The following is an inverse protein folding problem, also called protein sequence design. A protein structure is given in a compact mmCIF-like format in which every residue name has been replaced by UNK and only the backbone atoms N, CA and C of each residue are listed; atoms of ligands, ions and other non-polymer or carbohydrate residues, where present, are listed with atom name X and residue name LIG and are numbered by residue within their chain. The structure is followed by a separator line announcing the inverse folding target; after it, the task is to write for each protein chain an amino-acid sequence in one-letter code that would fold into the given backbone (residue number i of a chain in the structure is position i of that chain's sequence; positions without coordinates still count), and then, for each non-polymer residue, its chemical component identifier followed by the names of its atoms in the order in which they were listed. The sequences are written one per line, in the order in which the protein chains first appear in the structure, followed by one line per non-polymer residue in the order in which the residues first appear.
data_IF_922355368205
#
_entry.id   IF_922355368205
#
_cell.length_a   1.000
_cell.length_b   1.000
_cell.length_c   1.000
_cell.angle_alpha   90.00
_cell.angle_beta   90.00
_cell.angle_gamma   90.00
#
_symmetry.space_group_name_H-M   'P 1'
#
loop_
_entity.id
_entity.type
_entity.pdbx_description
1 polymer ?
#
# COMPACT_ATOMS: atom_id res chain seq x y z
N UNK A 1 11.96 2.62 16.01
CA UNK A 1 10.88 2.51 14.94
C UNK A 1 11.45 1.90 13.56
N UNK A 2 10.55 0.32 13.38
CA UNK A 2 10.79 -0.21 12.39
C UNK A 2 10.47 0.34 10.49
N UNK A 3 11.36 0.59 9.80
CA UNK A 3 10.78 1.13 8.40
C UNK A 3 11.08 0.30 7.50
N UNK A 4 10.13 -0.25 6.55
CA UNK A 4 10.53 -1.21 5.43
C UNK A 4 9.95 -0.41 4.07
N UNK A 5 10.80 -0.48 3.08
CA UNK A 5 10.54 0.40 1.31
C UNK A 5 10.76 -0.55 0.68
N UNK A 6 9.76 -1.38 -0.13
CA UNK A 6 10.11 -2.32 -1.25
C UNK A 6 10.60 -1.19 -2.56
N UNK A 7 12.03 -1.35 -2.98
CA UNK A 7 12.13 -0.79 -4.19
C UNK A 7 12.00 -1.17 -5.72
N UNK A 8 11.53 -2.32 -5.39
CA UNK A 8 11.18 -3.26 -6.81
C UNK A 8 9.98 -3.36 -7.17
N UNK A 9 9.61 -2.43 -8.30
CA UNK A 9 8.76 -2.07 -8.15
C UNK A 9 7.27 -3.01 -9.13
N UNK A 10 7.34 -4.31 -8.53
CA UNK A 10 6.61 -5.42 -9.08
C UNK A 10 5.49 -5.90 -8.05
N UNK A 11 4.58 -6.62 -8.34
CA UNK A 11 3.48 -7.15 -7.81
C UNK A 11 4.50 -8.21 -6.68
N UNK A 12 5.49 -9.29 -7.67
CA UNK A 12 5.60 -10.80 -7.25
C UNK A 12 6.98 -9.59 -6.13
N UNK A 13 7.53 -8.99 -6.75
CA UNK A 13 8.55 -8.48 -5.30
C UNK A 13 8.30 -8.04 -4.17
N UNK A 14 6.85 -7.55 -4.01
CA UNK A 14 6.29 -7.15 -3.12
C UNK A 14 5.90 -8.29 -1.95
N UNK A 15 5.22 -9.10 -2.73
CA UNK A 15 4.73 -10.57 -2.50
C UNK A 15 5.58 -10.95 -1.51
N UNK A 16 6.79 -11.15 -1.90
CA UNK A 16 8.16 -12.04 -1.15
C UNK A 16 8.22 -11.14 -0.04
N UNK A 17 8.29 -10.10 0.12
CA UNK A 17 8.69 -9.25 1.04
C UNK A 17 7.38 -8.85 2.02
N UNK A 18 6.08 -9.84 1.99
CA UNK A 18 5.19 -9.56 3.14
C UNK A 18 5.62 -10.38 4.60
N UNK A 19 6.52 -11.11 4.77
CA UNK A 19 6.86 -11.20 5.80
C UNK A 19 7.41 -10.09 6.93
N UNK A 20 7.94 -9.16 5.92
CA UNK A 20 8.06 -8.00 6.75
C UNK A 20 7.17 -7.35 7.77
N UNK A 21 5.99 -7.61 7.64
CA UNK A 21 4.66 -6.90 8.19
C UNK A 21 4.96 -8.03 9.77
N UNK A 22 5.10 -8.58 9.72
CA UNK A 22 5.18 -9.39 11.20
C UNK A 22 5.99 -8.32 12.49
N UNK A 23 6.98 -7.73 11.70
CA UNK A 23 8.26 -6.50 12.54
C UNK A 23 7.00 -5.32 13.13
N UNK A 24 5.82 -5.45 12.63
CA UNK A 24 4.97 -4.26 12.93
C UNK A 24 4.21 -4.39 13.87
N UNK A 25 4.47 -5.81 14.25
CA UNK A 25 3.50 -5.81 15.70
C UNK A 25 2.15 -5.46 14.92
N UNK A 26 0.52 -4.99 15.95
CA UNK A 26 -0.89 -5.43 15.50
C UNK A 26 -0.74 -4.07 14.28
N UNK A 27 -1.64 -4.38 13.60
CA UNK A 27 -1.90 -3.27 11.96
C UNK A 27 -2.95 -2.57 12.52
N UNK A 28 -2.69 -1.27 12.50
CA UNK A 28 -3.42 -0.32 12.53
C UNK A 28 -4.01 0.62 11.57
N UNK A 29 -3.20 0.57 10.44
CA UNK A 29 -3.77 1.20 9.29
C UNK A 29 -3.05 0.41 7.98
N UNK A 30 -3.56 0.52 6.88
CA UNK A 30 -3.18 0.32 5.41
C UNK A 30 -3.87 1.16 4.81
N UNK A 31 -2.84 2.07 3.55
CA UNK A 31 -3.59 3.45 2.65
C UNK A 31 -2.63 3.14 1.45
N UNK A 32 -3.93 2.73 -0.20
CA UNK A 32 -3.09 3.67 -0.87
C UNK A 32 -2.75 4.36 -0.89
N UNK A 33 -1.97 4.80 -1.38
CA UNK A 33 -1.50 6.44 -1.85
C UNK A 33 -0.12 6.68 -2.23
N UNK A 34 -0.35 8.13 -3.09
CA UNK A 34 0.55 8.44 -3.91
C UNK A 34 1.58 9.59 -3.61
N UNK A 35 3.15 9.45 -4.17
CA UNK A 35 3.60 10.96 -4.21
C UNK A 35 5.05 10.89 -5.22
N UNK A 36 5.19 12.13 -5.38
CA UNK A 36 6.30 12.14 -6.11
C UNK A 36 7.89 12.62 -5.72
N UNK A 37 8.39 11.83 -6.20
CA UNK A 37 9.66 12.48 -5.64
C UNK A 37 10.62 12.50 -7.05
N UNK A 38 11.99 13.42 -6.67
CA UNK A 38 12.37 13.57 -7.49
C UNK A 38 13.64 12.92 -7.76
N UNK A 39 14.21 12.65 -9.05
CA UNK A 39 15.07 11.55 -9.05
C UNK A 39 16.45 12.18 -8.81
N UNK A 40 17.41 11.76 -8.07
CA UNK A 40 18.54 12.86 -7.82
C UNK A 40 19.54 12.83 -9.01
N UNK A 41 19.45 11.64 -9.86
CA UNK A 41 20.56 11.30 -10.91
C UNK A 41 20.45 11.83 -12.37
N UNK A 42 19.48 12.41 -12.49
CA UNK A 42 19.12 12.39 -13.78
C UNK A 42 18.83 14.16 -14.03
N UNK A 43 18.55 15.42 -13.79
CA UNK A 43 17.99 16.23 -13.59
C UNK A 43 16.42 15.92 -12.90
N UNK A 44 15.75 17.14 -12.75
CA UNK A 44 14.62 16.98 -12.15
C UNK A 44 13.39 16.41 -12.51
N UNK A 45 13.22 15.37 -13.12
CA UNK A 45 12.15 14.66 -13.56
C UNK A 45 11.22 14.05 -12.69
N UNK A 46 10.41 14.55 -12.10
CA UNK A 46 9.26 14.31 -11.35
C UNK A 46 8.90 12.84 -11.35
N UNK A 47 8.56 11.77 -10.28
CA UNK A 47 8.48 10.29 -10.42
C UNK A 47 7.02 10.43 -9.65
N UNK A 48 6.25 10.04 -10.05
CA UNK A 48 4.87 9.73 -9.22
C UNK A 48 5.24 8.16 -8.69
N UNK A 49 4.87 7.68 -7.46
CA UNK A 49 4.79 6.73 -7.11
C UNK A 49 3.55 6.23 -6.19
N UNK A 50 3.11 4.84 -6.94
CA UNK A 50 1.86 4.28 -6.24
C UNK A 50 1.99 3.23 -4.99
N UNK A 51 1.89 3.69 -3.87
CA UNK A 51 2.32 3.00 -3.07
C UNK A 51 0.93 1.94 -1.93
N UNK A 52 1.07 0.60 -1.74
CA UNK A 52 0.47 0.26 -0.35
C UNK A 52 1.77 1.13 1.02
N UNK A 53 0.98 1.49 2.05
CA UNK A 53 1.34 1.20 3.64
C UNK A 53 0.62 0.77 4.34
N UNK A 54 1.23 0.00 5.08
CA UNK A 54 1.13 -0.67 6.08
C UNK A 54 1.67 0.02 7.09
N UNK A 55 0.80 0.09 8.22
CA UNK A 55 0.73 0.68 9.32
C UNK A 55 0.67 0.02 10.74
N UNK A 56 1.58 -0.44 11.45
CA UNK A 56 1.51 -1.00 12.74
C UNK A 56 2.14 -0.61 14.38
N UNK A 57 1.83 -0.83 15.21
CA UNK A 57 2.21 -0.59 16.54
C UNK A 57 3.79 -0.36 16.15
N UNK A 58 4.83 -1.10 15.90
CA UNK A 58 6.04 -0.58 15.68
C UNK A 58 6.70 -0.29 14.49
N UNK A 59 5.97 0.24 13.66
CA UNK A 59 6.71 1.09 12.34
C UNK A 59 5.82 1.05 11.27
N UNK A 60 6.23 0.84 9.74
CA UNK A 60 6.08 1.02 8.95
C UNK A 60 6.45 0.18 8.01
N UNK A 61 5.36 -0.54 6.94
CA UNK A 61 6.11 -1.05 5.64
C UNK A 61 5.52 -0.68 4.41
N UNK A 62 6.25 -0.06 3.44
CA UNK A 62 5.48 0.63 1.77
C UNK A 62 5.98 -0.64 1.18
N UNK A 63 4.76 -0.92 0.57
CA UNK A 63 5.09 -1.34 -0.81
C UNK A 63 4.62 -1.22 -2.38
N UNK A 64 5.16 -0.87 -3.07
CA UNK A 64 5.34 -0.48 -4.45
C UNK A 64 4.76 -1.35 -5.52
N UNK A 65 4.10 -1.35 -6.48
CA UNK A 65 3.61 -2.24 -8.00
C UNK A 65 2.03 -3.29 -6.64
N UNK A 66 1.57 -3.08 -5.45
CA UNK A 66 0.21 -3.46 -5.18
C UNK A 66 -1.06 -2.50 -5.60
N UNK A 67 -0.82 -1.53 -5.81
CA UNK A 67 -1.48 -0.21 -6.40
C UNK A 67 -1.76 -0.54 -7.74
N UNK A 68 -2.85 -0.65 -8.41
CA UNK A 68 -3.64 -0.33 -10.21
C UNK A 68 -2.15 -0.77 -10.66
N UNK A 69 -1.58 -1.35 -11.00
CA UNK A 69 -0.65 -2.08 -12.02
C UNK A 69 -1.15 -2.48 -13.49
N UNK A 70 0.13 -2.35 -14.30
CA UNK A 70 -0.37 -2.28 -15.69
C UNK A 70 -1.24 -4.11 -15.95
N UNK A 71 -2.16 -4.17 -16.36
CA UNK A 71 -2.85 -5.28 -16.91
C UNK A 71 -3.33 -6.01 -15.29
N UNK A 72 -3.56 -5.54 -14.49
CA UNK A 72 -4.26 -5.83 -13.25
C UNK A 72 -3.75 -6.74 -12.47
N UNK A 73 -2.53 -7.11 -12.07
CA UNK A 73 -1.49 -7.60 -11.25
C UNK A 73 -1.64 -7.27 -10.04
N UNK A 74 -1.19 -5.44 -10.25
CA UNK A 74 -1.64 -4.86 -8.86
C UNK A 74 -3.04 -5.31 -7.70
N UNK A 75 -3.91 -5.29 -8.29
CA UNK A 75 -4.79 -5.67 -7.58
C UNK A 75 -4.93 -7.07 -6.96
N UNK A 76 -4.25 -7.75 -7.86
CA UNK A 76 -4.03 -9.87 -7.51
C UNK A 76 -3.11 -9.26 -5.87
N UNK A 77 -1.92 -8.80 -6.18
CA UNK A 77 -1.32 -8.49 -4.96
C UNK A 77 -1.56 -7.68 -4.00
N UNK A 78 -2.84 -7.16 -3.70
CA UNK A 78 -3.26 -6.31 -2.93
C UNK A 78 -3.84 -7.28 -2.58
N UNK A 79 -5.13 -8.16 -3.04
CA UNK A 79 -6.06 -8.82 -2.79
C UNK A 79 -4.71 -9.94 -1.55
N UNK A 80 -3.90 -10.54 -2.26
CA UNK A 80 -2.77 -11.47 -1.30
C UNK A 80 -2.32 -11.01 -0.26
N UNK A 81 -1.76 -9.57 -0.18
CA UNK A 81 -1.57 -8.48 1.36
C UNK A 81 -2.66 -8.55 1.95
N UNK A 82 -3.96 -8.39 1.28
CA UNK A 82 -5.19 -8.04 2.69
C UNK A 82 -5.40 -9.78 3.09
N UNK A 83 -5.17 -10.35 2.74
CA UNK A 83 -5.64 -12.03 3.40
C UNK A 83 -4.55 -12.17 4.12
N UNK A 84 -2.86 -11.77 3.53
CA UNK A 84 -1.98 -12.10 4.96
C UNK A 84 -2.17 -11.45 5.62
N UNK A 85 -2.39 -10.07 5.82
CA UNK A 85 -3.12 -9.41 7.27
C UNK A 85 -4.21 -10.06 7.66
N UNK A 86 -5.33 -11.21 7.73
CA UNK A 86 -6.25 -11.54 7.99
C UNK A 86 -7.41 -10.36 7.92
N UNK A 87 -7.43 -9.45 6.58
CA UNK A 87 -8.48 -8.89 6.39
C UNK A 87 -9.02 -8.72 5.19
N UNK A 88 -9.31 -10.22 4.21
CA UNK A 88 -9.42 -10.12 3.09
C UNK A 88 -10.97 -9.58 2.42
N UNK A 89 -12.19 -9.54 3.10
CA UNK A 89 -13.16 -8.33 2.23
C UNK A 89 -12.79 -6.76 2.03
N UNK A 90 -11.53 -6.50 2.35
CA UNK A 90 -10.67 -5.31 1.87
C UNK A 90 -10.74 -5.14 0.31
N UNK A 91 -10.38 -6.58 0.10
CA UNK A 91 -9.35 -6.04 -1.36
C UNK A 91 -10.60 -5.61 -2.45
N UNK A 92 -11.55 -6.43 -2.57
CA UNK A 92 -12.51 -6.00 -3.41
C UNK A 92 -12.91 -4.88 -3.00
N UNK A 93 -13.40 -3.83 -2.10
CA UNK A 93 -13.72 -2.96 -1.95
C UNK A 93 -12.58 -1.44 -1.92
N UNK A 94 -11.42 -2.03 -2.17
CA UNK A 94 -10.90 -0.84 -2.12
C UNK A 94 -10.03 -1.03 -3.49
N UNK A 95 -10.04 -2.34 -4.64
CA UNK A 95 -9.62 -1.90 -6.00
C UNK A 95 -11.20 -1.19 -6.62
N UNK A 96 -12.24 -1.09 -6.20
CA UNK A 96 -13.03 -0.36 -6.69
C UNK A 96 -12.82 1.44 -6.25
N UNK A 97 -11.89 1.25 -4.95
CA UNK A 97 -12.09 2.94 -4.55
C UNK A 97 -11.35 3.74 -5.88
N UNK A 98 -11.81 5.05 -5.83
CA UNK A 98 -11.17 6.06 -7.20
C UNK A 98 -10.00 5.98 -6.68
N UNK A 99 -8.88 6.27 -8.15
CA UNK A 99 -7.80 6.34 -8.47
C UNK A 99 -7.53 8.04 -8.63
N UNK A 100 -6.34 8.84 -7.65
CA UNK A 100 -6.22 10.01 -7.71
C UNK A 100 -5.27 10.32 -8.40
N UNK A 101 -5.52 11.36 -9.62
CA UNK A 101 -4.49 11.64 -10.59
C UNK A 101 -3.56 12.32 -9.64
N UNK A 102 -3.85 12.98 -8.67
CA UNK A 102 -2.65 13.81 -7.69
C UNK A 102 -1.84 13.17 -6.82
N UNK A 103 -0.89 13.22 -6.31
CA UNK A 103 -0.21 13.19 -4.76
C UNK A 103 -1.33 13.12 -4.11
N UNK A 104 -1.41 12.06 -2.86
CA UNK A 104 -2.45 12.00 -1.88
C UNK A 104 -2.63 10.51 -1.09
N UNK A 105 -3.70 10.07 -0.62
CA UNK A 105 -4.47 8.83 0.05
C UNK A 105 -5.26 8.87 -1.05
N UNK A 106 -5.31 7.59 -1.63
CA UNK A 106 -6.61 7.26 -2.43
C UNK A 106 -7.60 6.37 -1.60
N UNK A 107 -7.00 5.66 -0.63
CA UNK A 107 -8.13 5.26 0.61
C UNK A 107 -7.56 4.95 1.49
N UNK A 108 -8.16 4.66 2.52
CA UNK A 108 -7.74 4.10 4.24
C UNK A 108 -8.01 2.96 4.37
N UNK A 109 -7.86 1.91 5.31
CA UNK A 109 -7.88 1.17 6.06
C UNK A 109 -7.52 1.46 7.61
N UNK A 110 -8.61 1.03 8.36
CA UNK A 110 -8.36 1.79 9.81
C UNK A 110 -8.66 0.20 10.72
N UNK A 111 -7.75 -0.25 11.68
CA UNK A 111 -8.18 -1.45 12.30
C UNK A 111 -8.41 -0.91 13.87
N UNK A 112 -9.74 -1.27 14.20
CA UNK A 112 -9.86 -1.25 15.77
C UNK A 112 -10.31 -2.30 16.80
N UNK A 113 -10.02 -2.96 17.39
CA UNK A 113 -9.90 -4.39 18.14
C UNK A 113 -10.56 -5.87 17.02
N UNK A 114 -10.09 -5.62 16.09
CA UNK A 114 -10.03 -6.57 14.91
C UNK A 114 -11.07 -6.39 14.40
N UNK A 115 -11.42 -5.26 14.07
CA UNK A 115 -12.56 -4.94 13.33
C UNK A 115 -12.04 -3.80 12.19
N UNK A 116 -11.85 -4.05 10.90
CA UNK A 116 -11.04 -3.03 10.08
C UNK A 116 -12.77 -1.99 9.79
N UNK A 117 -12.27 -1.11 9.05
CA UNK A 117 -13.54 0.48 8.36
C UNK A 117 -12.52 1.21 7.62
N UNK A 118 -13.02 0.95 6.35
CA UNK A 118 -12.58 1.64 5.20
C UNK A 118 -12.92 3.11 4.67
N UNK A 119 -12.02 3.80 4.64
CA UNK A 119 -12.11 5.29 4.85
C UNK A 119 -12.15 5.89 3.17
N UNK A 120 -12.82 5.51 2.31
CA UNK A 120 -12.61 6.36 0.47
C UNK A 120 -12.28 7.55 0.99
N UNK A 121 -11.11 8.39 0.32
CA UNK A 121 -10.93 9.50 0.31
C UNK A 121 -10.86 10.11 -0.58
N UNK A 122 -12.16 11.22 -0.64
CA UNK A 122 -12.44 11.69 -2.23
C UNK A 122 -11.56 13.02 -2.17
N UNK A 123 -11.55 13.59 -3.09
CA UNK A 123 -10.35 14.58 -3.31
C UNK A 123 -10.94 15.99 -3.19
#
# INVERSE_FOLDING_TARGET
MYRYRNEHHTTQGAIKNFHRINKLGRILRVKGYRFTSARKNTGYVPVQHECVLVVGENGTARFSGLCWGYGGEGPRGLAALMRYIGAPGFAQLVSQSPRLDRDGTDWEITFNNDCGSLRRLAA
#
